data_IF_426977920227
#
_entry.id   IF_426977920227
#
_cell.length_a   1.000
_cell.length_b   1.000
_cell.length_c   1.000
_cell.angle_alpha   90.00
_cell.angle_beta   90.00
_cell.angle_gamma   90.00
#
_symmetry.space_group_name_H-M   'P 1'
#
loop_
_entity.id
_entity.type
_entity.pdbx_description
1 polymer ?
#
# COMPACT_ATOMS: atom_id res chain seq x y z
N UNK A 1 9.23 8.13 -10.66
CA UNK A 1 8.22 9.29 -10.70
C UNK A 1 8.27 10.33 -11.12
N UNK A 2 9.80 10.56 -11.70
CA UNK A 2 9.75 11.83 -12.86
C UNK A 2 9.02 11.77 -14.00
N UNK A 3 8.06 13.23 -13.55
CA UNK A 3 7.47 13.64 -14.70
C UNK A 3 6.44 12.51 -15.20
N UNK A 4 5.70 11.79 -14.36
CA UNK A 4 4.31 11.26 -14.28
C UNK A 4 3.58 11.86 -13.56
N UNK A 5 2.11 11.75 -14.26
CA UNK A 5 0.96 12.10 -13.37
C UNK A 5 0.53 11.26 -12.63
N UNK A 6 0.69 11.45 -11.59
CA UNK A 6 0.04 10.61 -10.38
C UNK A 6 -1.17 11.01 -9.54
N UNK A 7 -2.22 9.98 -9.00
CA UNK A 7 -3.54 10.68 -8.57
C UNK A 7 -2.69 9.84 -7.37
N UNK A 8 -2.98 10.81 -6.25
CA UNK A 8 -2.77 9.84 -4.45
C UNK A 8 -3.94 11.42 -4.03
N UNK A 9 -3.67 10.48 -2.69
CA UNK A 9 -5.04 10.93 -1.90
C UNK A 9 -4.14 12.19 -0.67
N UNK A 10 -4.62 13.58 -0.78
CA UNK A 10 -4.15 14.46 0.13
C UNK A 10 -3.89 13.83 1.87
N UNK A 11 -2.76 14.35 2.24
CA UNK A 11 -2.59 14.13 3.45
C UNK A 11 -2.15 12.20 4.18
N UNK A 12 -1.98 11.99 2.77
CA UNK A 12 -1.40 10.28 3.34
C UNK A 12 -0.20 10.06 3.23
N UNK A 13 0.53 8.96 3.87
CA UNK A 13 1.61 8.88 4.10
C UNK A 13 2.22 8.59 2.88
N UNK A 14 1.35 8.12 1.88
CA UNK A 14 1.83 7.98 0.05
C UNK A 14 2.20 9.08 -0.19
N UNK A 15 1.23 10.43 -0.19
CA UNK A 15 1.88 11.54 -0.32
C UNK A 15 2.67 11.54 0.02
N UNK A 16 3.05 11.68 1.20
CA UNK A 16 4.40 12.39 1.77
C UNK A 16 5.98 11.52 1.00
N UNK A 17 5.97 10.26 0.65
CA UNK A 17 6.73 9.54 -0.27
C UNK A 17 7.04 9.76 -1.57
N UNK A 18 5.61 10.36 -2.59
CA UNK A 18 6.15 11.05 -3.23
C UNK A 18 6.22 12.43 -3.15
N UNK A 19 6.06 13.28 -1.90
CA UNK A 19 6.45 14.59 -2.47
C UNK A 19 7.89 14.37 -1.80
N UNK A 20 8.45 13.60 -1.32
CA UNK A 20 9.95 13.53 -0.85
C UNK A 20 11.10 12.95 -1.78
N UNK A 21 10.42 11.62 -2.94
CA UNK A 21 10.66 11.44 -4.09
C UNK A 21 10.98 12.49 -5.14
N UNK A 22 9.83 13.67 -4.76
CA UNK A 22 9.85 14.39 -6.30
C UNK A 22 10.64 15.81 -5.58
N UNK A 23 11.26 16.03 -4.59
CA UNK A 23 12.49 16.66 -3.87
C UNK A 23 13.67 16.01 -4.45
N UNK A 24 13.79 14.70 -4.72
CA UNK A 24 14.97 14.09 -5.06
C UNK A 24 14.96 14.52 -6.54
N UNK A 25 13.66 13.83 -7.15
CA UNK A 25 13.74 14.68 -8.67
C UNK A 25 13.93 15.46 -9.19
N UNK A 26 13.91 16.63 -8.45
CA UNK A 26 14.33 18.15 -8.61
C UNK A 26 15.41 18.47 -8.42
N UNK A 27 16.33 17.70 -7.16
CA UNK A 27 17.48 18.12 -6.63
C UNK A 27 18.10 17.44 -8.03
N UNK A 28 17.95 16.49 -8.41
CA UNK A 28 19.22 15.89 -9.63
C UNK A 28 18.65 16.16 -10.96
N UNK A 29 17.87 17.38 -11.04
CA UNK A 29 17.56 17.99 -12.54
C UNK A 29 16.46 16.97 -13.21
N UNK A 30 15.58 16.48 -12.51
CA UNK A 30 14.12 15.68 -13.55
C UNK A 30 13.22 16.31 -13.60
N UNK A 31 12.48 15.45 -14.21
CA UNK A 31 10.97 16.54 -14.62
C UNK A 31 10.37 16.13 -13.30
N UNK A 32 9.41 17.48 -12.51
CA UNK A 32 8.83 16.94 -11.13
C UNK A 32 7.37 15.78 -11.38
N UNK A 33 6.77 15.39 -10.42
CA UNK A 33 5.60 14.95 -10.74
C UNK A 33 4.55 15.70 -10.63
N UNK A 34 3.95 15.21 -11.22
CA UNK A 34 2.78 15.97 -11.45
C UNK A 34 1.29 15.30 -10.76
N UNK A 35 0.89 16.07 -9.67
CA UNK A 35 -0.15 15.57 -8.65
C UNK A 35 -1.38 15.38 -8.75
N UNK A 36 -2.58 14.87 -9.32
CA UNK A 36 -3.70 15.01 -9.41
C UNK A 36 -4.23 14.24 -7.85
N UNK A 37 -5.49 14.95 -7.81
CA UNK A 37 -6.53 14.91 -6.76
C UNK A 37 -7.70 15.00 -6.93
N UNK A 38 -8.32 13.80 -6.64
CA UNK A 38 -10.11 13.57 -6.60
C UNK A 38 -10.73 13.28 -5.50
N UNK A 39 -12.40 13.65 -5.53
CA UNK A 39 -12.87 13.55 -4.50
C UNK A 39 -13.49 12.30 -4.83
N UNK A 40 -13.90 11.67 -5.26
CA UNK A 40 -14.42 10.15 -6.05
C UNK A 40 -13.33 9.38 -6.95
N UNK A 41 -13.76 7.76 -6.75
CA UNK A 41 -13.20 6.92 -7.33
C UNK A 41 -13.15 6.89 -8.54
N UNK A 42 -14.85 7.32 -9.38
CA UNK A 42 -15.23 7.10 -10.59
C UNK A 42 -14.04 8.54 -11.73
N UNK A 43 -13.90 9.40 -10.88
CA UNK A 43 -13.68 10.21 -11.77
C UNK A 43 -11.97 10.04 -12.00
N UNK A 44 -11.53 9.44 -10.62
CA UNK A 44 -10.23 8.98 -10.86
C UNK A 44 -10.12 7.88 -11.63
N UNK A 45 -10.54 7.24 -11.74
CA UNK A 45 -10.98 5.59 -12.61
C UNK A 45 -10.88 6.30 -14.26
N UNK A 46 -11.47 7.09 -14.35
CA UNK A 46 -11.57 7.69 -15.77
C UNK A 46 -10.67 8.39 -16.23
N UNK A 47 -9.62 9.15 -15.15
CA UNK A 47 -8.95 9.65 -15.76
C UNK A 47 -7.83 8.78 -15.67
N UNK A 48 -6.83 7.43 -15.52
CA UNK A 48 -6.77 6.52 -15.88
C UNK A 48 -6.77 5.93 -17.18
N UNK A 49 -7.74 5.56 -17.54
CA UNK A 49 -8.55 4.80 -18.28
C UNK A 49 -8.63 6.21 -19.89
N UNK A 50 -8.60 7.15 -19.55
CA UNK A 50 -8.55 8.23 -20.16
C UNK A 50 -7.18 8.75 -20.44
N UNK A 51 -6.56 8.11 -19.81
CA UNK A 51 -4.66 8.38 -19.91
C UNK A 51 -4.61 10.08 -19.53
N UNK A 52 -5.52 10.76 -18.72
CA UNK A 52 -5.20 11.68 -17.98
C UNK A 52 -4.28 11.83 -16.94
N UNK A 53 -4.56 10.48 -16.18
CA UNK A 53 -3.25 10.54 -15.34
C UNK A 53 -2.62 9.16 -15.53
N UNK A 54 -1.24 8.70 -15.56
CA UNK A 54 -0.16 7.57 -15.98
C UNK A 54 -0.52 6.84 -14.52
N UNK A 55 -0.66 7.32 -13.19
CA UNK A 55 -0.75 6.12 -12.40
C UNK A 55 -2.26 6.38 -10.95
N UNK A 56 -1.81 5.74 -10.04
CA UNK A 56 -2.84 5.92 -9.09
C UNK A 56 -1.75 5.25 -7.84
N UNK A 57 -1.73 6.19 -7.06
CA UNK A 57 -0.43 5.86 -5.85
C UNK A 57 -0.87 5.61 -4.33
N UNK A 58 -1.53 4.74 -4.02
CA UNK A 58 -2.27 4.53 -2.61
C UNK A 58 -2.78 3.28 -2.06
N UNK A 59 -3.30 2.33 -1.10
CA UNK A 59 -3.47 1.40 -0.65
C UNK A 59 -3.52 -0.08 -1.51
N UNK A 60 -2.46 -0.81 -1.56
CA UNK A 60 -2.55 -1.79 -2.94
C UNK A 60 -3.84 -2.67 -2.50
N UNK A 61 -4.33 -3.14 -1.67
CA UNK A 61 -5.70 -3.62 -1.04
C UNK A 61 -6.56 -3.54 -2.26
N UNK A 62 -6.89 -1.98 -2.34
CA UNK A 62 -8.32 -1.38 -2.68
C UNK A 62 -7.49 -1.37 -4.39
N UNK A 63 -6.17 -1.08 -4.56
CA UNK A 63 -5.95 -1.41 -6.03
C UNK A 63 -6.28 -2.60 -6.92
N UNK A 64 -5.79 -3.89 -6.14
CA UNK A 64 -5.55 -5.02 -6.51
C UNK A 64 -7.17 -5.31 -6.78
N UNK A 65 -7.97 -5.32 -5.98
CA UNK A 65 -9.36 -5.41 -5.95
C UNK A 65 -9.43 -4.99 -7.24
N UNK A 66 -9.89 -3.78 -7.47
CA UNK A 66 -10.24 -2.84 -8.95
C UNK A 66 -9.74 -3.55 -10.21
N UNK A 67 -7.99 -3.76 -9.48
CA UNK A 67 -7.28 -4.59 -11.13
C UNK A 67 -8.44 -5.79 -11.50
N UNK A 68 -8.63 -6.78 -10.38
CA UNK A 68 -8.82 -8.18 -10.49
C UNK A 68 -10.48 -8.12 -10.73
N UNK A 69 -11.58 -6.85 -10.51
CA UNK A 69 -12.79 -6.36 -10.83
C UNK A 69 -12.55 -6.29 -12.31
N UNK A 70 -12.12 -5.31 -13.21
CA UNK A 70 -12.73 -5.06 -14.50
C UNK A 70 -11.46 -5.19 -15.41
N UNK A 71 -10.50 -5.52 -15.02
CA UNK A 71 -9.12 -5.46 -15.70
C UNK A 71 -8.59 -4.70 -16.25
N UNK A 72 -9.35 -2.93 -16.29
CA UNK A 72 -9.17 -2.20 -16.53
C UNK A 72 -6.87 -1.52 -16.51
N UNK A 73 -6.83 -1.80 -14.95
CA UNK A 73 -5.52 -1.22 -14.40
C UNK A 73 -4.89 -2.71 -14.11
N UNK A 74 -3.36 -2.61 -13.82
CA UNK A 74 -2.71 -3.81 -13.83
C UNK A 74 -1.82 -2.83 -12.44
N UNK A 75 -1.37 -4.15 -11.58
CA UNK A 75 -0.50 -3.49 -10.60
C UNK A 75 1.10 -3.65 -11.02
N UNK A 76 1.46 -1.81 -10.74
CA UNK A 76 2.82 -1.93 -11.70
C UNK A 76 4.47 -1.83 -10.46
N UNK A 77 3.55 -1.73 -9.42
CA UNK A 77 4.92 -1.57 -8.62
C UNK A 77 4.27 -1.60 -6.84
N UNK A 78 5.22 -2.14 -6.06
CA UNK A 78 4.89 -1.83 -4.28
C UNK A 78 5.28 -0.90 -3.51
N UNK A 79 5.32 -0.32 -2.71
CA UNK A 79 6.02 0.31 -1.64
C UNK A 79 5.48 -0.22 -0.22
N UNK A 80 6.49 -0.41 0.39
CA UNK A 80 6.01 0.07 2.11
C UNK A 80 5.33 1.19 2.53
N UNK A 81 4.40 1.20 3.33
CA UNK A 81 4.10 2.72 3.43
C UNK A 81 4.80 3.27 4.86
N UNK A 82 5.85 2.37 5.22
CA UNK A 82 6.31 3.53 6.36
C UNK A 82 7.93 3.95 5.30
N UNK A 83 7.87 3.39 3.92
CA UNK A 83 9.08 3.91 3.59
C UNK A 83 10.01 5.25 4.24
N UNK A 84 11.69 5.08 4.25
CA UNK A 84 12.07 4.14 4.00
C UNK A 84 12.39 3.30 4.75
N UNK A 85 11.24 3.26 6.20
CA UNK A 85 11.10 1.99 7.27
C UNK A 85 9.83 1.25 6.83
N UNK A 86 9.98 0.32 7.70
CA UNK A 86 8.75 -0.63 7.46
C UNK A 86 7.60 -0.37 8.27
N UNK A 87 6.21 -0.47 7.78
CA UNK A 87 5.32 -0.40 8.12
C UNK A 87 4.26 -1.72 8.04
N UNK A 88 4.40 -2.49 8.88
CA UNK A 88 3.67 -3.94 8.68
C UNK A 88 2.24 -3.73 9.01
N UNK A 89 1.38 -4.19 8.20
CA UNK A 89 -0.07 -4.21 8.62
C UNK A 89 -0.44 -5.17 9.68
N UNK A 90 -1.21 -4.09 10.80
CA UNK A 90 -1.51 -4.90 12.40
C UNK A 90 -2.81 -4.73 12.29
N UNK A 91 -3.29 -6.06 13.18
CA UNK A 91 -4.43 -6.21 13.91
C UNK A 91 -4.26 -6.02 15.66
N UNK A 92 -5.18 -5.13 16.18
CA UNK A 92 -4.79 -4.52 17.55
C UNK A 92 -5.96 -5.16 18.50
N UNK A 93 -5.84 -5.26 19.44
CA UNK A 93 -6.52 -5.74 20.42
C UNK A 93 -6.07 -4.43 22.48
N UNK A 94 -7.42 -4.44 22.81
CA UNK A 94 -6.64 -3.94 24.22
C UNK A 94 -5.74 -4.63 24.86
N UNK A 95 -4.96 -4.18 25.38
CA UNK A 95 -3.89 -4.46 26.19
C UNK A 95 -4.20 -5.05 27.64
N UNK A 96 -3.61 -6.52 27.75
CA UNK A 96 -4.01 -7.32 29.11
C UNK A 96 -5.12 -8.03 28.56
N UNK A 97 -5.93 -7.94 27.71
CA UNK A 97 -6.72 -9.26 27.35
C UNK A 97 -6.29 -10.30 26.76
N UNK A 98 -5.49 -11.16 26.16
CA UNK A 98 -4.39 -12.08 25.70
C UNK A 98 -5.21 -12.24 24.31
N UNK A 99 -6.01 -11.24 23.85
CA UNK A 99 -6.05 -11.99 22.52
C UNK A 99 -5.36 -11.68 21.35
N UNK A 100 -4.07 -10.71 21.76
CA UNK A 100 -3.22 -10.29 20.89
C UNK A 100 -2.04 -11.91 20.57
N UNK A 101 -1.73 -12.32 21.54
CA UNK A 101 -1.26 -13.70 21.59
C UNK A 101 -1.82 -14.89 21.22
N UNK A 102 -3.16 -14.79 21.22
CA UNK A 102 -3.86 -15.81 20.40
C UNK A 102 -4.48 -15.96 19.24
N UNK A 103 -4.40 -14.23 18.76
CA UNK A 103 -4.81 -13.62 17.08
C UNK A 103 -3.17 -14.02 16.49
N UNK A 104 -1.98 -13.66 17.33
CA UNK A 104 -0.54 -14.24 16.52
C UNK A 104 -0.47 -15.63 16.24
N UNK A 105 -0.94 -16.35 17.49
CA UNK A 105 -0.47 -17.85 17.01
C UNK A 105 -1.71 -18.51 16.22
N UNK A 106 -3.09 -18.00 16.28
CA UNK A 106 -3.73 -18.70 14.69
C UNK A 106 -2.99 -18.19 13.53
N UNK A 107 -2.75 -17.16 13.16
CA UNK A 107 -2.34 -16.36 11.62
C UNK A 107 -0.79 -17.00 11.71
N UNK A 108 -0.49 -17.37 12.53
CA UNK A 108 1.29 -18.07 12.31
C UNK A 108 0.67 -20.16 12.14
N UNK A 109 -0.05 -20.24 12.54
CA UNK A 109 -0.62 -21.84 12.18
C UNK A 109 -1.57 -21.67 10.70
N UNK A 110 -1.99 -20.60 10.51
CA UNK A 110 -2.31 -20.49 8.83
C UNK A 110 -1.56 -19.82 8.04
N UNK A 111 -0.24 -19.47 8.25
CA UNK A 111 0.84 -19.10 7.53
C UNK A 111 1.70 -20.47 7.43
N UNK A 112 2.29 -21.28 8.56
CA UNK A 112 2.59 -22.37 8.39
C UNK A 112 1.83 -23.67 7.52
N UNK A 113 0.58 -23.68 7.60
CA UNK A 113 -0.29 -24.49 6.86
C UNK A 113 -0.54 -24.32 5.38
N UNK A 114 -0.15 -22.72 5.14
CA UNK A 114 -0.59 -22.56 3.36
C UNK A 114 -2.09 -21.64 3.28
N UNK A 115 -2.82 -21.94 4.13
CA UNK A 115 -4.09 -21.39 4.08
C UNK A 115 -4.12 -19.45 3.72
N UNK A 116 -3.02 -19.01 4.67
CA UNK A 116 -2.70 -17.53 5.00
C UNK A 116 -2.07 -17.22 3.52
N UNK A 117 -1.47 -17.95 2.15
CA UNK A 117 -0.91 -17.49 1.44
C UNK A 117 -2.04 -18.04 0.49
N UNK A 118 -2.65 -18.53 0.16
CA UNK A 118 -4.02 -19.23 -0.74
C UNK A 118 -4.97 -17.96 -0.57
N UNK A 119 -4.76 -17.39 0.34
CA UNK A 119 -5.81 -15.64 1.40
C UNK A 119 -5.45 -14.93 0.29
N UNK A 120 -3.92 -14.60 0.31
CA UNK A 120 -3.37 -13.60 -0.48
C UNK A 120 -3.21 -13.29 -2.05
N UNK A 121 -2.86 -15.03 -2.15
CA UNK A 121 -3.15 -15.23 -3.71
C UNK A 121 -4.70 -14.66 -4.02
N UNK A 122 -5.46 -15.33 -3.59
CA UNK A 122 -6.97 -15.08 -4.08
C UNK A 122 -7.21 -13.35 -4.31
N UNK A 123 -6.83 -12.45 -3.40
CA UNK A 123 -6.72 -11.47 -3.48
C UNK A 123 -5.52 -10.50 -3.95
N UNK A 124 -5.44 -11.15 -4.73
CA UNK A 124 -3.47 -10.66 -5.64
C UNK A 124 -2.72 -9.96 -4.44
N UNK A 125 -2.61 -10.16 -3.05
CA UNK A 125 -2.04 -9.62 -1.94
C UNK A 125 -0.30 -10.39 -1.60
N UNK A 126 -0.21 -11.07 -2.53
CA UNK A 126 1.27 -12.35 -2.51
C UNK A 126 2.22 -11.58 -1.85
N UNK A 127 2.54 -10.13 -2.70
CA UNK A 127 3.48 -9.50 -2.79
C UNK A 127 3.91 -8.59 -1.03
N UNK A 128 2.59 -8.82 -0.15
CA UNK A 128 2.86 -8.23 0.90
C UNK A 128 2.60 -9.75 1.94
N UNK A 129 3.23 -10.69 1.86
CA UNK A 129 3.16 -11.69 2.49
C UNK A 129 4.28 -11.53 3.59
N UNK A 130 3.64 -11.87 4.87
CA UNK A 130 4.98 -12.09 5.81
C UNK A 130 5.14 -13.42 5.98
N UNK A 131 6.48 -13.84 6.53
CA UNK A 131 6.66 -14.93 6.93
C UNK A 131 6.37 -15.68 8.16
N UNK A 132 6.82 -14.51 9.34
CA UNK A 132 5.83 -14.54 10.57
C UNK A 132 5.17 -13.49 11.20
N UNK A 133 4.35 -13.93 12.03
CA UNK A 133 3.47 -13.01 12.47
C UNK A 133 4.34 -12.67 14.04
N UNK A 134 4.69 -10.83 13.83
CA UNK A 134 5.45 -10.87 15.51
C UNK A 134 4.08 -10.60 16.34
N UNK A 135 4.71 -10.52 17.64
CA UNK A 135 4.09 -10.14 18.88
C UNK A 135 4.62 -8.86 19.17
N UNK A 136 3.96 -7.34 19.00
CA UNK A 136 4.52 -6.09 19.36
C UNK A 136 5.99 -5.97 19.46
N UNK A 137 6.11 -6.24 17.43
CA UNK A 137 7.56 -5.57 17.13
C UNK A 137 7.69 -4.02 16.94
N UNK A 138 8.92 -3.40 16.75
CA UNK A 138 9.22 -2.01 17.27
C UNK A 138 8.15 -1.15 15.73
N UNK A 139 7.64 -0.51 16.34
CA UNK A 139 6.62 0.89 15.35
C UNK A 139 7.77 1.31 14.19
N UNK A 140 6.96 1.88 13.76
CA UNK A 140 7.54 3.19 13.54
C UNK A 140 8.55 4.30 14.46
N UNK A 141 9.17 5.21 14.45
CA UNK A 141 9.69 6.36 15.21
C UNK A 141 8.60 7.19 15.56
N UNK A 142 8.37 7.79 16.56
CA UNK A 142 7.35 8.89 17.13
C UNK A 142 8.12 10.14 16.12
N UNK A 143 7.23 10.93 15.50
CA UNK A 143 7.77 12.02 15.02
C UNK A 143 7.84 13.18 15.94
#
# INVERSE_FOLDING_TARGET
MAGKRVIVGSGTNQEAILVRWDEENKKNGLPPVDFQYYDDDSASSLAIQSGRADLTFGPNAGAAYKAAKDGKTKQVGTVNGGWPLKADIAFTTKKGNGLAVAAQAALNTLIKNGTYGKILDRWGLSSEAIAKSELNPPGLPKK
#
